data_IF_081641604643
#
_entry.id   IF_081641604643
#
_cell.length_a   1.000
_cell.length_b   1.000
_cell.length_c   1.000
_cell.angle_alpha   90.00
_cell.angle_beta   90.00
_cell.angle_gamma   90.00
#
_symmetry.space_group_name_H-M   'P 1'
#
loop_
_entity.id
_entity.type
_entity.pdbx_description
1 polymer ?
#
# COMPACT_ATOMS: atom_id res chain seq x y z
N UNK A 1 26.44 3.84 34.53
CA UNK A 1 26.02 3.80 33.45
C UNK A 1 26.98 4.00 31.95
N UNK A 2 26.81 2.86 31.38
CA UNK A 2 27.93 2.03 30.49
C UNK A 2 27.85 0.76 29.56
N UNK A 3 26.01 0.38 29.59
CA UNK A 3 25.95 -0.74 29.01
C UNK A 3 25.52 -1.11 27.67
N UNK A 4 25.18 0.69 27.18
CA UNK A 4 24.57 0.71 25.93
C UNK A 4 25.51 0.33 24.65
N UNK A 5 26.27 0.22 24.68
CA UNK A 5 27.66 0.13 23.52
C UNK A 5 28.24 -1.39 23.62
N UNK A 6 28.21 -1.51 24.92
CA UNK A 6 29.37 -3.30 24.92
C UNK A 6 28.87 -3.83 24.04
N UNK A 7 27.87 -4.97 23.57
CA UNK A 7 27.48 -5.48 22.31
C UNK A 7 27.93 -5.25 21.26
N UNK A 8 27.79 -4.00 20.57
CA UNK A 8 27.91 -3.24 19.65
C UNK A 8 29.67 -3.26 19.46
N UNK A 9 30.51 -2.87 20.38
CA UNK A 9 32.09 -2.30 20.70
C UNK A 9 32.62 -4.52 20.38
N UNK A 10 31.57 -4.93 21.22
CA UNK A 10 32.50 -6.41 20.73
C UNK A 10 32.38 -7.09 19.40
N UNK A 11 30.72 -6.72 18.90
CA UNK A 11 30.38 -7.15 17.28
C UNK A 11 31.47 -6.02 16.74
N UNK A 12 32.01 -5.26 16.76
CA UNK A 12 33.33 -4.22 15.98
C UNK A 12 34.56 -5.04 16.12
N UNK A 13 34.88 -5.46 17.75
CA UNK A 13 35.93 -6.20 17.31
C UNK A 13 36.11 -7.41 16.91
N UNK A 14 34.96 -8.05 17.02
CA UNK A 14 34.86 -9.23 16.23
C UNK A 14 35.06 -8.99 14.59
N UNK A 15 34.08 -8.03 14.51
CA UNK A 15 34.44 -7.73 13.03
C UNK A 15 35.73 -7.39 12.38
N UNK A 16 36.42 -6.28 13.36
CA UNK A 16 37.62 -5.87 13.05
C UNK A 16 38.67 -7.28 13.02
N UNK A 17 38.68 -7.73 13.91
CA UNK A 17 39.49 -9.31 14.07
C UNK A 17 39.35 -10.26 13.15
N UNK A 18 37.97 -10.73 12.69
CA UNK A 18 37.76 -11.38 11.24
C UNK A 18 38.20 -10.88 10.09
N UNK A 19 37.97 -9.82 9.99
CA UNK A 19 38.30 -8.51 8.80
C UNK A 19 39.59 -8.32 8.65
N UNK A 20 40.35 -8.67 9.95
CA UNK A 20 42.00 -8.86 9.33
C UNK A 20 42.55 -10.43 9.50
N UNK A 21 41.82 -11.39 9.68
CA UNK A 21 42.26 -12.80 8.77
C UNK A 21 41.61 -13.22 7.71
N UNK A 22 40.85 -12.44 7.19
CA UNK A 22 40.40 -12.37 5.58
C UNK A 22 40.33 -11.59 5.11
N UNK A 23 41.30 -10.88 4.72
CA UNK A 23 42.02 -9.97 4.05
C UNK A 23 42.52 -10.72 2.14
N UNK A 24 42.91 -11.66 2.92
CA UNK A 24 43.11 -12.74 1.76
C UNK A 24 41.68 -13.81 1.51
N UNK A 25 40.82 -13.84 2.05
CA UNK A 25 39.69 -14.49 1.91
C UNK A 25 38.75 -13.26 1.44
N UNK A 26 38.63 -12.05 1.70
CA UNK A 26 37.45 -11.32 1.17
C UNK A 26 36.80 -11.78 -0.02
N UNK A 27 37.26 -12.25 -1.02
CA UNK A 27 36.19 -12.44 -2.38
C UNK A 27 35.20 -13.34 -2.13
N UNK A 28 35.79 -14.71 -0.75
CA UNK A 28 34.77 -15.67 -0.24
C UNK A 28 33.40 -15.34 0.78
N UNK A 29 34.09 -14.53 1.80
CA UNK A 29 33.53 -14.03 2.41
C UNK A 29 32.36 -12.85 2.05
N UNK A 30 32.73 -12.29 1.12
CA UNK A 30 31.11 -11.15 -0.34
C UNK A 30 30.83 -12.47 -1.10
N UNK A 31 31.34 -13.58 -0.99
CA UNK A 31 30.11 -14.36 -1.83
C UNK A 31 29.42 -14.90 -0.64
N UNK A 32 29.76 -15.51 0.11
CA UNK A 32 29.22 -16.28 1.02
C UNK A 32 27.79 -15.38 2.25
N UNK A 33 28.57 -13.94 1.99
CA UNK A 33 27.25 -12.61 2.33
C UNK A 33 26.05 -12.56 1.70
N UNK A 34 26.93 -12.51 0.35
CA UNK A 34 25.54 -12.09 -1.25
C UNK A 34 24.55 -13.70 -0.88
N UNK A 35 24.80 -14.45 -0.10
CA UNK A 35 24.48 -16.19 -0.59
C UNK A 35 23.24 -15.89 0.40
N UNK A 36 23.95 -15.20 1.86
CA UNK A 36 23.24 -15.26 3.08
C UNK A 36 22.08 -14.40 2.73
N UNK A 37 22.14 -12.77 1.94
CA UNK A 37 21.73 -12.09 1.93
C UNK A 37 20.51 -12.53 0.76
N UNK A 38 20.69 -13.29 0.08
CA UNK A 38 20.08 -14.19 -0.77
C UNK A 38 19.19 -14.79 -0.66
N UNK A 39 19.47 -15.79 0.50
CA UNK A 39 18.27 -16.68 0.69
C UNK A 39 17.79 -16.10 2.20
N UNK A 40 18.17 -14.79 2.70
CA UNK A 40 17.03 -14.26 3.60
C UNK A 40 16.33 -13.35 2.76
N UNK A 41 16.61 -12.68 1.82
CA UNK A 41 15.47 -12.16 1.13
C UNK A 41 14.77 -12.86 0.18
N UNK A 42 14.71 -13.69 0.01
CA UNK A 42 14.09 -14.81 -0.67
C UNK A 42 12.77 -15.42 0.72
N UNK A 43 13.44 -15.67 1.92
CA UNK A 43 12.72 -16.77 3.12
C UNK A 43 11.88 -15.62 3.36
N UNK A 44 12.27 -13.90 3.59
CA UNK A 44 11.23 -13.23 3.88
C UNK A 44 10.38 -12.80 2.82
N UNK A 45 10.06 -13.52 1.92
CA UNK A 45 8.81 -13.18 1.39
C UNK A 45 9.25 -11.54 0.24
N UNK A 46 9.62 -11.38 -0.01
CA UNK A 46 10.09 -9.89 -0.70
C UNK A 46 9.37 -9.84 -1.90
N UNK A 47 8.26 -8.53 -1.84
CA UNK A 47 7.87 -8.29 -3.53
C UNK A 47 8.86 -7.89 -4.60
N UNK A 48 8.86 -8.66 -5.41
CA UNK A 48 10.06 -8.19 -6.65
C UNK A 48 9.61 -6.91 -6.88
N UNK A 49 10.71 -5.98 -7.62
CA UNK A 49 9.87 -5.02 -8.07
C UNK A 49 9.01 -4.72 -9.28
N UNK A 50 8.75 -5.89 -10.28
CA UNK A 50 7.89 -6.20 -11.25
C UNK A 50 6.46 -6.35 -10.30
N UNK A 51 6.53 -7.10 -8.88
CA UNK A 51 4.93 -7.52 -8.71
C UNK A 51 4.74 -6.07 -7.87
N UNK A 52 5.69 -5.20 -7.41
CA UNK A 52 5.38 -4.27 -6.99
C UNK A 52 4.81 -3.35 -8.31
N UNK A 53 5.44 -3.01 -9.37
CA UNK A 53 5.09 -2.38 -10.33
C UNK A 53 3.70 -2.30 -10.80
N UNK A 54 3.59 -4.36 -10.89
CA UNK A 54 2.08 -4.43 -11.61
C UNK A 54 1.32 -4.40 -10.32
N UNK A 55 1.46 -4.37 -9.34
CA UNK A 55 0.07 -3.98 -8.37
C UNK A 55 -0.04 -2.40 -8.36
N UNK A 56 1.02 -1.52 -8.46
CA UNK A 56 0.92 -0.13 -8.46
C UNK A 56 -0.15 0.24 -9.43
N UNK A 57 0.20 -0.32 -10.80
CA UNK A 57 -0.48 0.12 -12.17
C UNK A 57 -2.01 -1.16 -11.48
N UNK A 58 -2.07 -1.68 -11.35
CA UNK A 58 -3.79 -2.47 -11.29
C UNK A 58 -4.09 -1.30 -9.70
N UNK A 59 -3.73 -1.12 -8.91
CA UNK A 59 -4.24 -0.33 -7.75
C UNK A 59 -4.73 1.17 -8.61
N UNK A 60 -3.65 1.84 -9.17
CA UNK A 60 -3.75 3.48 -9.61
C UNK A 60 -5.67 3.04 -10.47
N UNK A 61 -5.52 2.11 -11.71
CA UNK A 61 -6.70 1.40 -12.47
C UNK A 61 -8.14 1.20 -11.20
N UNK A 62 -7.53 0.26 -10.48
CA UNK A 62 -9.28 0.13 -9.50
C UNK A 62 -9.44 1.40 -8.42
N UNK A 63 -8.37 3.14 -8.69
CA UNK A 63 -8.58 4.12 -7.52
C UNK A 63 -9.75 4.91 -8.69
N UNK A 64 -9.41 5.02 -10.14
CA UNK A 64 -10.23 5.63 -11.51
C UNK A 64 -11.38 5.05 -11.09
N UNK A 65 -11.55 3.44 -11.78
CA UNK A 65 -12.61 2.96 -11.73
C UNK A 65 -13.59 3.05 -10.54
N UNK A 66 -13.13 3.10 -9.30
CA UNK A 66 -14.18 3.51 -7.97
C UNK A 66 -14.50 5.02 -8.12
N UNK A 67 -13.61 5.83 -8.41
CA UNK A 67 -13.86 6.93 -8.29
C UNK A 67 -15.20 7.24 -9.09
N UNK A 68 -15.08 6.87 -10.64
CA UNK A 68 -16.42 7.05 -11.56
C UNK A 68 -17.37 6.37 -11.05
N UNK A 69 -17.06 4.95 -10.75
CA UNK A 69 -18.66 4.37 -9.86
C UNK A 69 -19.31 5.33 -8.76
N UNK A 70 -18.62 6.00 -8.44
CA UNK A 70 -19.25 6.83 -7.26
C UNK A 70 -19.57 7.98 -7.35
N UNK A 71 -18.76 8.51 -8.61
CA UNK A 71 -19.68 10.11 -9.49
C UNK A 71 -21.13 9.58 -9.97
N UNK A 72 -21.27 7.98 -10.59
CA UNK A 72 -22.78 7.75 -11.32
C UNK A 72 -23.16 7.52 -10.39
N UNK A 73 -23.21 6.84 -9.35
CA UNK A 73 -23.97 6.66 -7.91
C UNK A 73 -24.29 8.23 -7.50
N UNK A 74 -23.52 8.96 -7.13
CA UNK A 74 -24.16 10.19 -6.94
C UNK A 74 -25.39 10.42 -7.45
N UNK A 75 -24.89 10.92 -9.09
CA UNK A 75 -25.68 11.25 -9.74
C UNK A 75 -26.99 10.15 -9.72
N UNK A 76 -27.22 9.03 -9.73
CA UNK A 76 -28.28 8.50 -9.40
C UNK A 76 -29.23 8.80 -8.18
N UNK A 77 -28.51 9.00 -6.97
CA UNK A 77 -29.06 9.29 -5.74
C UNK A 77 -29.74 10.74 -5.72
N UNK A 78 -29.11 11.75 -6.26
CA UNK A 78 -29.73 12.63 -6.87
C UNK A 78 -30.80 12.71 -7.67
N UNK A 79 -31.08 12.04 -8.35
CA UNK A 79 -31.84 11.97 -9.62
C UNK A 79 -32.83 11.46 -8.78
N UNK A 80 -32.77 10.07 -7.46
CA UNK A 80 -33.88 9.23 -7.36
C UNK A 80 -34.67 10.79 -6.53
N UNK A 81 -33.61 11.25 -5.58
CA UNK A 81 -34.07 12.11 -4.19
C UNK A 81 -35.25 12.80 -5.39
N UNK A 82 -34.74 13.70 -6.32
CA UNK A 82 -35.53 14.67 -6.99
C UNK A 82 -37.09 14.25 -7.66
N UNK A 83 -36.90 13.37 -7.87
CA UNK A 83 -38.15 12.04 -8.44
C UNK A 83 -39.42 12.42 -7.47
N UNK A 84 -38.53 12.52 -5.94
CA UNK A 84 -39.25 11.84 -5.53
C UNK A 84 -40.20 13.18 -5.13
N UNK A 85 -39.28 14.01 -4.93
CA UNK A 85 -39.63 15.62 -4.18
C UNK A 85 -40.58 15.89 -5.48
N UNK A 86 -40.53 15.28 -6.77
CA UNK A 86 -41.09 15.72 -7.82
C UNK A 86 -42.82 15.41 -8.03
N UNK A 87 -42.91 14.00 -7.69
CA UNK A 87 -43.95 13.53 -6.90
C UNK A 87 -44.89 13.99 -6.37
N UNK A 88 -44.31 14.25 -5.10
CA UNK A 88 -44.79 14.67 -4.00
C UNK A 88 -45.68 16.28 -4.26
N UNK A 89 -44.94 16.78 -4.81
CA UNK A 89 -45.28 18.15 -5.46
C UNK A 89 -46.58 18.69 -6.17
N UNK A 90 -46.78 17.21 -7.15
CA UNK A 90 -47.66 17.40 -8.13
C UNK A 90 -49.46 16.38 -7.77
N UNK A 91 -48.42 15.80 -6.43
CA UNK A 91 -50.04 15.08 -5.99
C UNK A 91 -50.47 16.22 -4.91
N UNK A 92 -49.91 16.85 -4.42
CA UNK A 92 -50.36 18.08 -3.19
C UNK A 92 -51.00 19.44 -4.41
N UNK A 93 -50.71 19.24 -5.11
CA UNK A 93 -51.34 20.48 -6.63
C UNK A 93 -52.61 20.22 -6.92
N UNK A 94 -52.82 18.70 -7.08
CA UNK A 94 -54.26 18.28 -7.53
C UNK A 94 -55.28 18.24 -6.80
N UNK A 95 -54.75 17.92 -5.92
CA UNK A 95 -55.80 18.48 -4.48
C UNK A 95 -56.57 19.81 -4.13
N UNK A 96 -55.87 20.69 -4.45
CA UNK A 96 -55.82 22.33 -4.62
C UNK A 96 -56.97 22.62 -5.37
N UNK A 97 -57.24 22.34 -6.70
CA UNK A 97 -58.06 22.76 -7.29
C UNK A 97 -59.45 22.57 -7.10
N UNK A 98 -60.25 23.88 -6.89
CA UNK A 98 -61.52 23.82 -6.35
C UNK A 98 -62.50 23.69 -7.20
N UNK A 99 -63.32 22.63 -6.69
CA UNK A 99 -64.60 22.92 -6.91
C UNK A 99 -65.33 24.08 -6.89
N UNK A 100 -65.84 24.17 -7.73
CA UNK A 100 -66.91 25.41 -8.16
C UNK A 100 -67.10 26.90 -7.40
#
# INVERSE_FOLDING_TARGET
MQSRNQIFDDLTRLVTNALGLAQDASGEIENAIKNLLDRYLADHGLVTREEFDASQLMLKKAVEEITELRSVLEKLQKRSISGVSRAGSKISKKSEKPSL
#
